data_IF_480004491288
#
_entry.id   IF_480004491288
#
_cell.length_a   1.000
_cell.length_b   1.000
_cell.length_c   1.000
_cell.angle_alpha   90.00
_cell.angle_beta   90.00
_cell.angle_gamma   90.00
#
_symmetry.space_group_name_H-M   'P 1'
#
loop_
_entity.id
_entity.type
_entity.pdbx_description
1 polymer ?
#
# COMPACT_ATOMS: atom_id res chain seq x y z
N UNK A 1 25.86 48.54 57.89
CA UNK A 1 24.52 49.01 57.35
C UNK A 1 24.57 49.32 56.11
N UNK A 2 24.15 48.31 55.28
CA UNK A 2 23.99 48.51 53.78
C UNK A 2 22.52 47.72 53.35
N UNK A 3 21.58 48.68 53.24
CA UNK A 3 20.37 48.21 52.39
C UNK A 3 20.31 47.49 51.15
N UNK A 4 19.85 46.38 51.31
CA UNK A 4 19.65 45.51 49.59
C UNK A 4 18.80 46.07 49.37
N UNK A 5 19.09 47.39 48.12
CA UNK A 5 17.64 47.23 47.55
C UNK A 5 16.82 46.14 46.84
N UNK A 6 15.91 45.50 46.93
CA UNK A 6 15.21 44.50 46.36
C UNK A 6 14.69 45.17 45.23
N UNK A 7 15.55 44.57 44.43
CA UNK A 7 14.57 44.94 42.58
C UNK A 7 13.30 44.84 42.67
N UNK A 8 12.24 45.97 42.08
CA UNK A 8 10.82 45.86 41.82
C UNK A 8 10.49 44.92 41.14
N UNK A 9 10.00 43.87 42.04
CA UNK A 9 9.34 42.34 41.03
C UNK A 9 8.42 42.61 40.23
N UNK A 10 9.03 42.50 38.56
CA UNK A 10 8.14 42.81 37.68
C UNK A 10 6.66 42.23 37.75
N UNK A 11 5.80 42.96 37.77
CA UNK A 11 3.96 42.46 37.75
C UNK A 11 4.09 42.27 36.40
N UNK A 12 3.54 41.01 36.06
CA UNK A 12 2.95 40.53 34.67
C UNK A 12 1.91 41.58 34.43
N UNK A 13 1.57 42.05 33.25
CA UNK A 13 0.80 42.93 32.25
C UNK A 13 -0.59 41.74 31.76
N UNK A 14 -1.49 42.10 32.58
CA UNK A 14 -2.81 41.79 31.72
C UNK A 14 -2.70 40.83 30.22
N UNK A 15 -1.90 41.56 29.26
CA UNK A 15 -1.87 40.95 28.34
C UNK A 15 -0.95 39.36 28.07
N UNK A 16 -0.26 39.22 28.88
CA UNK A 16 0.34 38.43 29.23
C UNK A 16 -0.25 37.21 29.68
N UNK A 17 -0.83 37.39 30.59
CA UNK A 17 -2.60 36.67 31.43
C UNK A 17 -3.08 35.96 30.18
N UNK A 18 -3.41 37.37 29.55
CA UNK A 18 -4.78 36.73 28.34
C UNK A 18 -3.61 35.53 27.39
N UNK A 19 -2.59 35.77 27.26
CA UNK A 19 -1.23 35.21 26.56
C UNK A 19 -1.64 33.55 26.80
N UNK A 20 -1.46 33.23 28.11
CA UNK A 20 -1.30 31.91 28.49
C UNK A 20 -2.80 31.51 28.77
N UNK A 21 -3.57 31.69 29.24
CA UNK A 21 -5.23 31.06 28.77
C UNK A 21 -5.31 30.82 27.43
N UNK A 22 -5.14 31.50 26.74
CA UNK A 22 -5.56 31.70 24.92
C UNK A 22 -4.52 29.95 24.72
N UNK A 23 -3.31 30.36 25.09
CA UNK A 23 -2.11 29.03 24.88
C UNK A 23 -3.39 27.43 25.44
N UNK A 24 -3.83 27.70 26.57
CA UNK A 24 -4.05 26.71 27.52
C UNK A 24 -5.31 26.00 26.89
N UNK A 25 -6.53 26.71 26.11
CA UNK A 25 -7.37 26.63 25.55
C UNK A 25 -6.84 25.96 23.98
N UNK A 26 -5.73 26.64 23.73
CA UNK A 26 -5.21 26.17 22.03
C UNK A 26 -5.27 24.68 22.22
N UNK A 27 -3.79 24.74 23.09
CA UNK A 27 -3.52 23.01 23.40
C UNK A 27 -4.20 22.27 24.06
N UNK A 28 -5.35 22.52 24.73
CA UNK A 28 -6.82 22.27 24.85
C UNK A 28 -7.85 21.52 24.17
N UNK A 29 -7.81 22.64 22.86
CA UNK A 29 -8.71 21.97 21.66
C UNK A 29 -7.78 21.25 20.45
N UNK A 30 -6.44 21.69 20.70
CA UNK A 30 -5.56 20.46 19.72
C UNK A 30 -6.08 19.11 19.94
N UNK A 31 -5.72 18.31 21.96
CA UNK A 31 -6.11 17.07 22.32
C UNK A 31 -7.65 17.05 21.33
N UNK A 32 -8.50 18.09 21.63
CA UNK A 32 -10.07 17.35 21.46
C UNK A 32 -10.36 16.88 20.15
N UNK A 33 -9.41 17.79 19.08
CA UNK A 33 -9.40 17.42 17.80
C UNK A 33 -8.72 15.84 17.19
N UNK A 34 -7.74 15.93 18.18
CA UNK A 34 -6.78 14.82 18.12
C UNK A 34 -7.63 13.55 18.20
N UNK A 35 -8.31 13.72 19.41
CA UNK A 35 -9.10 12.49 20.25
C UNK A 35 -10.45 12.32 19.53
N UNK A 36 -10.88 12.95 18.30
CA UNK A 36 -12.09 13.26 17.46
C UNK A 36 -11.76 12.02 16.10
N UNK A 37 -10.51 11.49 16.26
CA UNK A 37 -9.94 10.48 15.04
C UNK A 37 -10.31 9.27 15.64
N UNK A 38 -10.56 9.01 16.84
CA UNK A 38 -10.95 7.69 17.46
C UNK A 38 -12.03 6.88 17.01
N UNK A 39 -12.68 7.56 16.73
CA UNK A 39 -14.46 7.76 16.52
C UNK A 39 -14.92 7.85 15.22
N UNK A 40 -14.16 7.55 14.24
CA UNK A 40 -14.79 7.49 12.83
C UNK A 40 -15.73 6.23 12.68
N UNK A 41 -17.09 6.16 12.54
CA UNK A 41 -17.95 5.13 12.13
C UNK A 41 -17.71 3.79 11.47
N UNK A 42 -17.03 4.56 10.07
CA UNK A 42 -16.55 3.91 9.14
C UNK A 42 -14.81 3.17 9.40
N UNK A 43 -14.62 3.14 10.17
CA UNK A 43 -13.27 2.53 10.68
C UNK A 43 -13.66 1.78 11.95
N UNK A 44 -14.67 1.49 12.29
CA UNK A 44 -14.85 -0.03 13.65
C UNK A 44 -15.09 -1.14 12.76
N UNK A 45 -13.63 -1.46 12.33
CA UNK A 45 -13.79 -3.08 12.13
C UNK A 45 -12.54 -3.18 11.65
N UNK A 46 -11.39 -2.17 11.41
CA UNK A 46 -10.30 -2.51 10.40
C UNK A 46 -8.99 -3.38 11.32
N UNK A 47 -8.82 -4.16 10.97
CA UNK A 47 -7.57 -4.71 11.22
C UNK A 47 -6.11 -4.00 10.88
N UNK A 48 -5.01 -3.79 12.29
CA UNK A 48 -3.81 -3.48 11.69
C UNK A 48 -2.90 -4.52 12.29
N UNK A 49 -1.47 -4.10 11.44
CA UNK A 49 -0.57 -5.12 11.67
C UNK A 49 -0.55 -5.37 13.09
N UNK A 50 -0.44 -4.25 14.61
CA UNK A 50 -0.65 -4.94 15.63
C UNK A 50 -1.50 -5.82 16.25
N UNK A 51 -2.64 -6.19 15.53
CA UNK A 51 -3.58 -7.40 15.65
C UNK A 51 -3.39 -8.72 15.49
N UNK A 52 -1.93 -8.87 14.55
CA UNK A 52 -1.31 -10.12 14.29
C UNK A 52 -0.25 -10.54 15.06
N UNK A 53 -0.10 -12.27 15.34
CA UNK A 53 0.57 -12.37 15.68
C UNK A 53 2.12 -12.42 15.40
N UNK A 54 3.36 -12.46 15.30
CA UNK A 54 4.31 -12.42 14.98
C UNK A 54 4.80 -14.13 14.79
N UNK A 55 5.31 -14.55 14.09
CA UNK A 55 5.95 -16.22 14.19
C UNK A 55 7.36 -16.11 13.14
N UNK A 56 8.24 -16.28 14.25
CA UNK A 56 9.73 -15.98 13.74
C UNK A 56 10.12 -16.98 13.35
N UNK A 57 9.68 -18.48 13.25
CA UNK A 57 10.34 -19.73 12.48
C UNK A 57 9.39 -19.51 10.84
N UNK A 58 8.80 -18.56 10.99
CA UNK A 58 7.68 -18.45 9.45
C UNK A 58 6.92 -19.98 9.19
N UNK A 59 6.60 -20.90 10.10
CA UNK A 59 5.65 -22.02 10.17
C UNK A 59 4.47 -22.34 10.23
N UNK A 60 3.94 -22.91 10.01
CA UNK A 60 2.04 -23.37 10.67
C UNK A 60 2.50 -24.31 11.80
N UNK A 61 1.45 -23.17 12.85
CA UNK A 61 1.85 -23.50 14.42
C UNK A 61 0.19 -23.71 14.36
N UNK A 62 -0.20 -25.04 15.01
CA UNK A 62 -1.85 -25.31 15.04
C UNK A 62 -2.31 -24.53 15.89
N UNK A 63 -1.32 -23.89 17.12
CA UNK A 63 -2.43 -23.10 18.35
C UNK A 63 -2.54 -21.39 17.62
N UNK A 64 -2.12 -20.79 15.67
CA UNK A 64 -2.24 -19.95 15.26
C UNK A 64 -3.87 -20.24 14.17
N UNK A 65 -3.92 -21.38 13.79
CA UNK A 65 -5.25 -21.74 13.23
C UNK A 65 -5.98 -20.40 13.23
N UNK A 66 -6.65 -20.09 12.28
CA UNK A 66 -8.04 -18.86 11.78
C UNK A 66 -7.37 -17.56 12.35
N UNK A 67 -6.10 -17.80 12.68
CA UNK A 67 -5.26 -16.32 13.77
C UNK A 67 -4.74 -15.41 12.48
N UNK A 68 -4.99 -14.27 12.82
CA UNK A 68 -3.94 -13.40 11.99
C UNK A 68 -2.94 -13.65 12.69
N UNK A 69 -1.81 -13.86 11.70
CA UNK A 69 -0.49 -13.47 12.06
C UNK A 69 0.35 -12.56 10.76
N UNK A 70 1.73 -12.75 11.05
CA UNK A 70 2.44 -12.24 10.36
C UNK A 70 3.59 -12.96 10.45
N UNK A 71 4.54 -13.23 9.36
CA UNK A 71 5.76 -13.82 8.83
C UNK A 71 6.84 -13.12 7.98
N UNK A 72 7.47 -13.04 8.28
CA UNK A 72 8.88 -12.56 6.87
C UNK A 72 9.62 -13.84 6.72
N UNK A 73 10.09 -13.65 5.70
CA UNK A 73 11.11 -14.15 4.84
C UNK A 73 10.88 -13.96 3.35
N UNK A 74 11.89 -15.01 2.56
CA UNK A 74 12.22 -14.50 1.48
C UNK A 74 10.51 -14.92 0.40
N UNK A 75 10.39 -14.47 -0.88
CA UNK A 75 9.21 -14.65 -1.49
C UNK A 75 9.91 -15.74 -2.40
N UNK A 76 9.34 -16.74 -2.39
CA UNK A 76 9.67 -17.44 -3.34
C UNK A 76 8.73 -18.31 -4.54
N UNK A 77 8.69 -18.14 -5.79
CA UNK A 77 7.75 -18.58 -6.75
C UNK A 77 7.45 -20.22 -7.07
N UNK A 78 6.95 -20.40 -6.61
CA UNK A 78 6.77 -22.49 -6.60
C UNK A 78 6.28 -22.67 -7.37
N UNK A 79 5.08 -21.84 -8.69
CA UNK A 79 4.65 -22.90 -9.98
C UNK A 79 5.06 -21.45 -10.86
N UNK A 80 5.00 -21.77 -11.92
CA UNK A 80 4.61 -20.95 -13.35
C UNK A 80 3.44 -20.52 -13.57
N UNK A 81 3.33 -19.34 -14.17
CA UNK A 81 2.17 -18.86 -14.49
C UNK A 81 2.07 -19.38 -16.10
N UNK A 82 0.59 -19.87 -15.92
CA UNK A 82 0.21 -20.77 -17.07
C UNK A 82 -1.12 -19.99 -17.78
N UNK A 83 -0.56 -19.58 -19.24
CA UNK A 83 -1.89 -19.04 -19.99
C UNK A 83 -2.76 -19.70 -20.55
N UNK A 84 -4.08 -20.15 -20.39
CA UNK A 84 -4.71 -21.09 -21.00
C UNK A 84 -5.24 -20.58 -22.04
N UNK A 85 -5.28 -19.73 -22.66
CA UNK A 85 -5.75 -19.02 -23.81
C UNK A 85 -5.16 -19.45 -25.52
N UNK A 86 -3.68 -19.33 -25.02
CA UNK A 86 -2.69 -19.98 -25.93
C UNK A 86 -1.60 -21.36 -25.55
N UNK A 87 -1.87 -21.43 -24.27
CA UNK A 87 -1.26 -22.63 -23.51
C UNK A 87 0.20 -22.42 -23.38
N UNK A 88 0.27 -21.05 -22.93
CA UNK A 88 2.12 -20.58 -22.91
C UNK A 88 2.14 -20.86 -21.50
N UNK A 89 3.45 -21.20 -20.48
CA UNK A 89 4.03 -21.19 -19.07
C UNK A 89 4.89 -19.95 -19.27
N UNK A 90 5.06 -19.63 -18.06
CA UNK A 90 5.98 -18.31 -17.81
C UNK A 90 6.49 -18.39 -16.23
N UNK A 91 8.07 -18.63 -16.38
CA UNK A 91 8.56 -18.98 -15.31
C UNK A 91 8.91 -17.26 -14.71
N UNK A 92 7.88 -16.96 -14.36
CA UNK A 92 7.30 -15.78 -12.94
C UNK A 92 6.22 -15.75 -11.74
N UNK A 93 6.30 -15.32 -10.71
CA UNK A 93 5.47 -15.00 -9.94
C UNK A 93 4.10 -14.35 -10.59
N UNK A 94 3.76 -13.65 -11.54
CA UNK A 94 2.70 -12.94 -12.22
C UNK A 94 3.18 -12.70 -13.73
N UNK A 95 1.89 -12.96 -14.32
CA UNK A 95 1.95 -12.31 -15.49
C UNK A 95 0.72 -11.54 -15.83
N UNK A 96 0.95 -10.77 -16.82
CA UNK A 96 -0.51 -9.38 -16.67
C UNK A 96 -0.37 -9.85 -18.39
N UNK A 97 -1.29 -10.56 -18.72
CA UNK A 97 -1.65 -10.23 -20.14
C UNK A 97 -2.44 -9.33 -20.71
N UNK A 98 -2.03 -8.64 -21.75
CA UNK A 98 -2.84 -8.23 -22.31
C UNK A 98 -3.07 -7.80 -24.00
N UNK A 99 -4.68 -7.82 -24.00
CA UNK A 99 -5.47 -8.52 -25.49
C UNK A 99 -5.54 -6.84 -26.26
N UNK A 100 -5.43 -6.86 -27.40
CA UNK A 100 -5.95 -5.91 -27.83
C UNK A 100 -6.71 -6.20 -29.45
N UNK A 101 -7.86 -5.51 -29.54
CA UNK A 101 -9.13 -5.85 -30.84
C UNK A 101 -8.51 -4.88 -32.13
N UNK A 102 -8.44 -4.92 -33.14
CA UNK A 102 -8.45 -4.20 -34.16
C UNK A 102 -9.86 -4.02 -34.31
N UNK A 103 -10.00 -2.90 -34.71
CA UNK A 103 -10.97 -1.51 -34.92
C UNK A 103 -11.09 -0.44 -35.88
N UNK A 104 -12.06 -0.47 -36.60
CA UNK A 104 -11.86 0.92 -37.88
C UNK A 104 -12.82 2.08 -36.40
N UNK A 105 -12.17 3.39 -36.41
CA UNK A 105 -12.39 4.31 -35.43
C UNK A 105 -12.94 5.30 -36.62
N UNK A 106 -14.29 5.47 -36.97
CA UNK A 106 -14.97 6.33 -37.94
C UNK A 106 -14.54 7.81 -37.60
N UNK A 107 -14.61 8.19 -36.00
CA UNK A 107 -13.98 9.48 -35.95
C UNK A 107 -12.76 9.57 -36.67
N UNK A 108 -12.04 9.42 -36.04
CA UNK A 108 -10.47 9.35 -37.60
C UNK A 108 -10.23 8.58 -38.30
N UNK A 109 -11.49 7.87 -38.65
CA UNK A 109 -10.83 7.56 -40.30
C UNK A 109 -9.84 6.32 -39.95
N UNK A 110 -9.28 5.79 -39.45
CA UNK A 110 -8.06 4.94 -39.04
C UNK A 110 -8.54 3.78 -38.56
N UNK A 111 -7.45 2.96 -38.86
CA UNK A 111 -7.37 1.45 -38.05
C UNK A 111 -6.79 1.53 -36.74
N UNK A 112 -7.37 0.84 -35.39
CA UNK A 112 -6.55 0.71 -33.97
C UNK A 112 -6.58 0.11 -33.82
N UNK A 113 -5.44 -0.28 -32.88
CA UNK A 113 -6.35 -1.75 -31.84
C UNK A 113 -5.96 -1.18 -30.33
N UNK A 114 -7.56 -1.60 -30.16
CA UNK A 114 -8.09 -0.94 -29.03
C UNK A 114 -7.70 -2.44 -27.82
N UNK A 115 -7.80 -1.86 -26.97
CA UNK A 115 -7.41 -2.52 -25.68
C UNK A 115 -8.46 -3.14 -25.04
N UNK A 116 -8.80 -4.68 -24.80
CA UNK A 116 -9.69 -5.10 -24.46
C UNK A 116 -9.46 -5.34 -23.20
N UNK A 117 -10.36 -4.87 -21.49
CA UNK A 117 -10.04 -5.28 -20.64
C UNK A 117 -11.01 -6.81 -20.33
N UNK A 118 -10.48 -6.90 -18.79
CA UNK A 118 -11.12 -7.77 -18.26
C UNK A 118 -12.75 -7.46 -18.16
N UNK A 119 -13.13 -8.90 -18.50
CA UNK A 119 -15.09 -8.81 -18.31
C UNK A 119 -15.56 -8.40 -19.39
N UNK A 120 -14.45 -8.22 -20.78
CA UNK A 120 -15.01 -7.43 -21.93
C UNK A 120 -14.88 -8.19 -23.12
N UNK A 121 -14.12 -9.38 -23.15
CA UNK A 121 -13.37 -10.07 -23.86
C UNK A 121 -14.87 -10.88 -24.34
N UNK A 122 -14.20 -11.57 -25.68
CA UNK A 122 -15.23 -12.73 -26.04
C UNK A 122 -14.15 -13.99 -26.55
N UNK A 123 -14.83 -14.98 -26.33
CA UNK A 123 -13.61 -16.20 -26.34
C UNK A 123 -12.01 -15.90 -25.15
N UNK A 124 -12.30 -15.66 -24.10
CA UNK A 124 -11.04 -15.47 -23.47
C UNK A 124 -10.27 -14.22 -24.11
N UNK A 125 -10.44 -13.71 -24.92
CA UNK A 125 -9.26 -12.87 -25.64
C UNK A 125 -9.78 -11.49 -24.68
N UNK A 126 -8.86 -11.57 -23.57
CA UNK A 126 -9.39 -10.05 -22.81
C UNK A 126 -7.98 -10.30 -21.70
N UNK A 127 -7.67 -9.02 -21.49
CA UNK A 127 -6.31 -8.46 -20.30
C UNK A 127 -6.81 -9.40 -18.98
N UNK A 128 -5.91 -10.44 -18.70
CA UNK A 128 -6.29 -11.15 -17.59
C UNK A 128 -4.73 -11.39 -16.84
N UNK A 129 -4.81 -10.85 -15.32
CA UNK A 129 -3.55 -11.56 -14.38
C UNK A 129 -3.23 -12.47 -14.18
N UNK A 130 -2.59 -13.04 -14.12
CA UNK A 130 -1.94 -14.63 -14.12
C UNK A 130 -1.18 -14.74 -12.80
N UNK A 131 -1.69 -16.03 -11.85
CA UNK A 131 -0.94 -15.45 -10.86
C UNK A 131 -0.40 -16.87 -10.66
N UNK A 132 1.51 -17.08 -10.35
CA UNK A 132 1.98 -17.99 -9.94
C UNK A 132 1.38 -18.87 -8.33
N UNK A 133 2.14 -19.88 -7.56
CA UNK A 133 2.56 -20.27 -6.54
C UNK A 133 3.47 -19.30 -5.75
N UNK A 134 2.87 -18.55 -4.44
CA UNK A 134 4.12 -17.90 -4.13
C UNK A 134 3.96 -18.55 -2.50
N UNK A 135 4.90 -18.52 -2.07
CA UNK A 135 5.99 -19.10 -0.67
C UNK A 135 6.46 -17.94 -0.11
N UNK A 136 6.17 -17.98 1.38
CA UNK A 136 7.11 -17.37 2.29
C UNK A 136 7.45 -17.97 3.88
N UNK A 137 8.79 -19.01 3.47
CA UNK A 137 9.13 -19.45 4.59
C UNK A 137 8.46 -20.99 4.30
N UNK A 138 7.82 -21.71 5.00
CA UNK A 138 6.80 -22.98 4.68
C UNK A 138 5.32 -22.67 4.58
N UNK A 139 4.99 -21.28 4.20
CA UNK A 139 3.63 -21.01 4.21
C UNK A 139 3.51 -20.69 2.44
N UNK A 140 2.24 -21.24 2.08
CA UNK A 140 1.81 -21.10 1.00
C UNK A 140 1.29 -19.52 0.65
N UNK A 141 1.10 -18.63 -0.25
CA UNK A 141 0.16 -17.88 -0.07
C UNK A 141 -0.62 -17.93 -1.16
N UNK A 142 -2.23 -17.14 -0.53
CA UNK A 142 -3.17 -18.15 -1.46
C UNK A 142 -3.01 -16.01 -3.03
N UNK A 143 -3.56 -16.41 -3.48
CA UNK A 143 -3.70 -16.21 -4.92
C UNK A 143 -3.87 -14.47 -4.93
N UNK A 144 -4.69 -14.24 -3.75
CA UNK A 144 -4.57 -12.41 -3.48
C UNK A 144 -3.56 -11.78 -3.03
N UNK A 145 -2.70 -12.21 -2.78
CA UNK A 145 -1.60 -11.73 -2.67
C UNK A 145 -0.74 -11.20 -3.59
N UNK A 146 -0.98 -12.06 -4.81
CA UNK A 146 -0.02 -11.67 -5.78
C UNK A 146 -0.67 -10.19 -6.57
N UNK A 147 -1.58 -9.69 -5.99
CA UNK A 147 -1.81 -8.11 -6.38
C UNK A 147 -1.45 -7.03 -5.34
N UNK A 148 -0.53 -7.39 -4.11
CA UNK A 148 -0.22 -6.69 -3.22
C UNK A 148 1.25 -6.52 -3.19
N UNK A 149 2.21 -7.04 -3.92
CA UNK A 149 3.32 -7.33 -4.08
C UNK A 149 3.70 -6.87 -5.00
N UNK A 150 5.03 -5.49 -5.02
CA UNK A 150 6.12 -4.37 -5.60
C UNK A 150 6.27 -5.15 -6.25
N UNK A 151 5.72 -5.93 -7.77
CA UNK A 151 7.08 -6.70 -8.50
C UNK A 151 7.27 -5.23 -9.55
N UNK A 152 8.73 -6.06 -9.83
CA UNK A 152 8.94 -5.10 -11.44
C UNK A 152 8.54 -5.85 -12.22
N UNK A 153 7.79 -5.60 -13.54
CA UNK A 153 7.06 -5.72 -14.23
C UNK A 153 8.32 -5.24 -15.76
N UNK A 154 7.95 -6.23 -16.28
CA UNK A 154 8.84 -6.18 -17.87
C UNK A 154 8.23 -6.32 -18.82
N UNK A 155 8.12 -6.30 -19.70
CA UNK A 155 7.33 -6.52 -21.45
C UNK A 155 8.55 -7.90 -21.43
N UNK A 156 7.34 -9.46 -22.09
CA UNK A 156 7.92 -10.27 -22.56
C UNK A 156 8.79 -10.38 -23.43
N UNK A 157 9.74 -11.02 -23.92
CA UNK A 157 10.89 -11.27 -24.66
C UNK A 157 10.10 -12.44 -25.53
N UNK A 158 10.76 -12.98 -26.93
CA UNK A 158 10.26 -14.10 -27.35
C UNK A 158 11.63 -15.07 -26.86
N UNK A 159 12.79 -14.65 -25.99
CA UNK A 159 13.71 -15.38 -24.94
C UNK A 159 12.79 -16.14 -23.97
N UNK A 160 11.63 -15.38 -23.26
CA UNK A 160 10.54 -16.22 -22.19
C UNK A 160 9.72 -17.10 -22.62
N UNK A 161 9.76 -17.53 -23.97
CA UNK A 161 9.14 -18.62 -24.01
C UNK A 161 9.64 -19.97 -24.21
N UNK A 162 9.16 -20.83 -24.09
CA UNK A 162 10.19 -22.38 -24.29
C UNK A 162 9.89 -22.20 -25.95
N UNK A 163 11.30 -23.33 -26.42
CA UNK A 163 10.92 -23.18 -27.62
C UNK A 163 9.78 -24.47 -28.35
N UNK A 164 9.22 -25.02 -27.35
CA UNK A 164 8.14 -25.58 -27.66
C UNK A 164 6.57 -24.87 -27.70
N UNK A 165 6.61 -24.10 -27.35
CA UNK A 165 5.79 -23.03 -27.11
C UNK A 165 5.74 -22.51 -28.33
N UNK A 166 7.01 -21.98 -29.04
CA UNK A 166 7.47 -20.87 -30.00
C UNK A 166 7.17 -21.41 -30.95
N UNK A 167 6.99 -22.82 -31.59
CA UNK A 167 7.21 -23.88 -32.38
C UNK A 167 5.30 -24.42 -32.52
N UNK A 168 4.26 -24.34 -31.05
CA UNK A 168 3.54 -24.49 -31.16
C UNK A 168 2.78 -23.68 -31.49
N UNK A 169 2.71 -22.54 -31.07
CA UNK A 169 1.82 -20.72 -31.64
C UNK A 169 1.89 -20.53 -32.97
N UNK A 170 3.46 -20.90 -33.47
CA UNK A 170 4.00 -20.52 -35.31
C UNK A 170 2.72 -21.70 -35.88
N UNK A 171 2.59 -22.83 -35.42
CA UNK A 171 2.41 -24.24 -36.27
C UNK A 171 0.16 -23.83 -35.82
N UNK A 172 -0.03 -23.17 -35.50
CA UNK A 172 -1.00 -22.56 -35.04
C UNK A 172 -1.84 -20.98 -35.86
N UNK A 173 -0.50 -20.81 -36.49
CA UNK A 173 -0.43 -19.79 -36.88
C UNK A 173 -0.66 -18.56 -36.87
N UNK A 174 -0.31 -18.60 -35.16
CA UNK A 174 0.74 -17.05 -34.48
C UNK A 174 2.10 -16.41 -35.10
N UNK A 175 1.57 -15.36 -35.32
CA UNK A 175 3.02 -14.80 -35.27
C UNK A 175 3.64 -13.97 -34.44
N UNK A 176 5.22 -13.79 -34.11
CA UNK A 176 5.64 -12.60 -33.14
C UNK A 176 6.12 -11.66 -33.72
N UNK A 177 5.38 -10.57 -33.40
CA UNK A 177 5.85 -9.13 -34.06
C UNK A 177 6.58 -9.04 -33.22
N UNK A 178 7.95 -8.61 -33.31
CA UNK A 178 8.86 -7.70 -32.43
C UNK A 178 8.77 -5.80 -32.70
N UNK A 179 7.97 -5.15 -31.97
CA UNK A 179 8.15 -3.61 -31.87
C UNK A 179 9.17 -3.74 -30.96
N UNK A 180 8.36 -2.36 -29.97
CA UNK A 180 8.42 -1.66 -28.65
C UNK A 180 8.70 -3.00 -27.76
N UNK A 181 7.06 -3.73 -28.19
CA UNK A 181 7.30 -4.62 -27.08
C UNK A 181 6.36 -6.01 -28.17
N UNK A 182 6.90 -6.90 -27.89
CA UNK A 182 6.67 -8.45 -28.17
C UNK A 182 4.65 -8.43 -28.25
N UNK A 183 4.24 -8.47 -29.85
CA UNK A 183 3.01 -8.93 -29.90
C UNK A 183 3.05 -10.24 -30.12
N UNK A 184 1.75 -11.03 -30.10
CA UNK A 184 1.69 -12.53 -30.80
C UNK A 184 0.23 -11.95 -31.28
N UNK A 185 0.43 -12.73 -32.30
CA UNK A 185 -1.30 -12.84 -33.32
C UNK A 185 -1.40 -13.51 -34.48
N UNK A 186 -2.37 -13.92 -34.93
CA UNK A 186 -2.76 -14.61 -35.97
C UNK A 186 -2.72 -13.97 -37.28
N UNK A 187 -2.49 -12.29 -37.41
CA UNK A 187 -2.37 -11.48 -38.09
C UNK A 187 -0.76 -11.62 -38.57
N UNK A 188 -0.16 -11.72 -39.73
CA UNK A 188 1.20 -11.19 -40.06
C UNK A 188 1.45 -9.58 -40.17
N UNK A 189 2.47 -9.66 -39.52
CA UNK A 189 2.79 -8.17 -39.92
C UNK A 189 2.87 -8.15 -41.34
N UNK A 190 3.05 -8.92 -42.16
CA UNK A 190 3.41 -8.89 -43.65
C UNK A 190 1.89 -7.89 -44.23
N UNK A 191 0.76 -8.85 -43.36
CA UNK A 191 -0.61 -8.18 -43.83
C UNK A 191 -0.66 -7.01 -43.47
N UNK A 192 -0.07 -6.30 -42.48
CA UNK A 192 -0.49 -5.04 -41.95
C UNK A 192 0.07 -3.86 -42.69
N UNK A 193 1.01 -4.19 -43.24
CA UNK A 193 1.92 -3.42 -43.92
C UNK A 193 1.52 -3.12 -45.58
N UNK A 194 0.62 -3.89 -45.92
CA UNK A 194 -0.17 -2.95 -47.50
C UNK A 194 -1.17 -2.05 -46.53
N UNK A 195 -1.12 -0.93 -47.21
CA UNK A 195 -1.97 0.19 -46.84
C UNK A 195 -3.17 -0.04 -46.79
N UNK A 196 -3.63 0.05 -45.60
CA UNK A 196 -5.21 -0.44 -45.43
C UNK A 196 -5.43 -1.67 -44.84
N UNK A 197 -5.33 -1.92 -43.50
CA UNK A 197 -6.20 -2.95 -43.12
C UNK A 197 -7.14 -3.53 -43.56
N UNK A 198 -7.90 -4.51 -44.14
CA UNK A 198 -8.81 -4.66 -44.92
C UNK A 198 -10.16 -4.78 -44.09
N UNK A 199 -11.22 -4.39 -44.44
CA UNK A 199 -11.81 -4.80 -43.59
C UNK A 199 -12.50 -6.14 -42.71
N UNK A 200 -11.69 -7.07 -43.64
CA UNK A 200 -12.04 -8.70 -43.33
C UNK A 200 -10.68 -8.89 -41.54
N UNK A 201 -9.91 -8.05 -41.62
CA UNK A 201 -9.07 -8.10 -40.39
C UNK A 201 -9.66 -7.41 -39.44
N UNK A 202 -11.15 -6.99 -39.20
CA UNK A 202 -12.03 -6.32 -38.19
C UNK A 202 -12.50 -7.27 -37.10
N UNK A 203 -11.64 -7.32 -36.15
CA UNK A 203 -11.95 -7.84 -34.84
C UNK A 203 -11.11 -8.80 -34.27
N UNK A 204 -10.09 -8.72 -35.43
CA UNK A 204 -8.52 -9.74 -34.92
C UNK A 204 -8.13 -9.12 -33.52
N UNK A 205 -7.24 -10.23 -33.04
CA UNK A 205 -7.09 -9.85 -31.64
C UNK A 205 -5.23 -9.87 -32.23
N UNK A 206 -4.64 -9.36 -31.07
CA UNK A 206 -3.26 -9.30 -30.58
C UNK A 206 -3.07 -9.80 -29.16
N UNK A 207 -1.94 -10.18 -28.45
CA UNK A 207 -1.61 -10.23 -27.23
C UNK A 207 -0.08 -10.14 -26.89
N UNK A 208 -0.17 -9.24 -25.86
CA UNK A 208 1.34 -9.39 -25.06
C UNK A 208 1.01 -9.67 -23.86
N UNK A 209 2.68 -10.07 -23.57
CA UNK A 209 2.53 -10.31 -21.96
C UNK A 209 3.35 -9.49 -21.19
N UNK A 210 3.09 -8.81 -19.56
CA UNK A 210 3.76 -8.15 -19.12
C UNK A 210 4.15 -9.37 -17.74
N UNK A 211 5.92 -9.45 -17.36
CA UNK A 211 6.10 -10.69 -16.63
C UNK A 211 6.63 -9.99 -15.42
N UNK A 212 6.54 -10.28 -14.14
CA UNK A 212 6.61 -9.80 -12.87
C UNK A 212 7.74 -10.38 -12.53
N UNK A 213 8.76 -9.56 -11.79
CA UNK A 213 9.89 -9.99 -11.54
C UNK A 213 10.08 -9.91 -9.96
N UNK A 214 10.27 -10.64 -9.37
CA UNK A 214 10.71 -10.67 -7.58
C UNK A 214 11.97 -9.36 -7.74
N UNK A 215 11.58 -8.27 -6.99
CA UNK A 215 12.16 -7.11 -6.77
C UNK A 215 13.32 -7.41 -5.29
N UNK A 216 14.66 -6.40 -5.68
CA UNK A 216 15.56 -6.48 -4.42
C UNK A 216 16.15 -7.81 -3.97
N UNK A 217 16.37 -8.00 -2.87
CA UNK A 217 16.82 -10.18 -2.27
C UNK A 217 15.72 -10.90 -2.07
N UNK A 218 14.38 -10.29 -2.38
CA UNK A 218 12.68 -10.86 -2.18
C UNK A 218 12.39 -11.04 -0.62
N UNK A 219 13.19 -10.33 0.28
CA UNK A 219 12.62 -10.40 1.57
C UNK A 219 11.32 -9.36 1.38
N UNK A 220 10.73 -10.59 2.32
CA UNK A 220 9.07 -9.54 2.22
C UNK A 220 8.36 -10.01 4.10
N UNK A 221 7.96 -9.20 3.98
CA UNK A 221 6.69 -9.36 5.67
C UNK A 221 5.62 -9.49 4.98
N UNK A 222 4.48 -10.37 5.53
CA UNK A 222 3.20 -10.63 5.26
C UNK A 222 2.36 -10.75 6.12
N UNK A 223 1.18 -10.32 6.50
CA UNK A 223 -0.04 -10.56 7.35
C UNK A 223 -0.99 -11.34 6.86
N UNK A 224 -1.30 -12.27 7.65
CA UNK A 224 -2.77 -13.10 7.09
C UNK A 224 -3.16 -14.04 7.75
N UNK A 225 -4.15 -14.65 7.48
CA UNK A 225 -4.93 -15.69 8.40
C UNK A 225 -4.39 -16.97 7.89
N UNK A 226 -3.99 -17.80 9.17
CA UNK A 226 -3.26 -18.91 9.10
C UNK A 226 -4.30 -19.94 8.51
N UNK A 227 -4.49 -21.03 7.46
CA UNK A 227 -5.55 -22.05 7.13
C UNK A 227 -4.35 -23.13 6.73
N UNK A 228 -4.06 -23.94 7.78
CA UNK A 228 -3.08 -25.10 7.54
C UNK A 228 -2.07 -24.35 7.29
N UNK A 229 -1.33 -24.68 6.23
CA UNK A 229 0.09 -24.51 5.66
C UNK A 229 -0.05 -23.32 4.79
N UNK A 230 -1.60 -22.67 4.44
CA UNK A 230 -1.70 -22.02 3.86
C UNK A 230 -2.09 -20.35 4.28
N UNK A 231 -1.74 -19.21 3.80
CA UNK A 231 -2.01 -17.79 4.72
C UNK A 231 -3.19 -17.78 3.46
N UNK A 232 -3.84 -16.88 4.29
CA UNK A 232 -5.38 -16.39 3.29
C UNK A 232 -4.84 -14.80 3.60
N UNK A 233 -5.40 -13.92 2.68
CA UNK A 233 -5.28 -12.79 2.67
C UNK A 233 -6.18 -11.97 3.28
N UNK A 234 -5.74 -11.08 4.74
CA UNK A 234 -6.96 -10.43 5.49
C UNK A 234 -6.97 -9.20 4.93
N UNK A 235 -8.40 -9.40 4.20
CA UNK A 235 -8.74 -7.78 3.21
C UNK A 235 -9.88 -6.68 3.98
N UNK A 236 -10.02 -7.01 5.40
CA UNK A 236 -10.36 -5.89 6.21
C UNK A 236 -9.24 -5.13 6.78
N UNK A 237 -7.83 -5.83 6.37
CA UNK A 237 -6.74 -4.92 6.98
C UNK A 237 -6.80 -3.13 6.03
N UNK A 238 -7.09 -2.27 7.12
CA UNK A 238 -6.88 -0.72 6.73
C UNK A 238 -5.54 -0.35 5.75
N UNK A 239 -4.45 -1.42 6.19
CA UNK A 239 -3.12 -1.09 5.59
C UNK A 239 -2.86 -2.31 3.95
N UNK A 240 -1.93 -2.15 3.52
CA UNK A 240 -1.34 -3.49 2.67
C UNK A 240 -0.55 -4.30 4.05
N UNK A 241 -1.60 -6.05 3.05
CA UNK A 241 -1.02 -6.97 4.44
C UNK A 241 0.52 -7.57 3.63
N UNK A 242 1.11 -7.16 2.60
CA UNK A 242 2.69 -7.19 2.60
C UNK A 242 3.22 -5.75 2.86
N UNK A 243 4.57 -6.02 3.27
CA UNK A 243 5.29 -4.93 3.02
C UNK A 243 7.10 -5.91 2.55
N UNK A 244 7.46 -5.01 1.60
CA UNK A 244 8.95 -5.33 0.73
C UNK A 244 9.89 -5.31 1.20
N UNK A 245 10.29 -5.87 2.72
CA UNK A 245 11.42 -5.59 3.71
C UNK A 245 11.00 -6.67 4.38
N UNK A 246 12.65 -7.38 4.54
CA UNK A 246 12.50 -8.72 5.98
C UNK A 246 12.21 -7.75 7.07
N UNK A 247 11.26 -7.97 8.15
CA UNK A 247 10.79 -6.99 9.66
C UNK A 247 11.10 -8.00 10.60
N UNK A 248 12.11 -8.33 12.08
CA UNK A 248 11.86 -8.86 12.82
C UNK A 248 10.67 -8.50 13.81
N UNK A 249 10.55 -9.08 15.07
CA UNK A 249 9.41 -9.35 16.06
C UNK A 249 9.49 -8.05 16.25
N UNK A 250 10.77 -7.20 16.55
CA UNK A 250 10.95 -5.52 17.32
C UNK A 250 10.49 -4.57 16.60
N UNK A 251 11.06 -5.07 15.22
CA UNK A 251 11.13 -4.18 13.96
C UNK A 251 9.71 -4.03 13.68
N UNK A 252 8.95 -5.23 13.65
CA UNK A 252 7.40 -5.41 13.51
C UNK A 252 6.54 -4.54 14.34
N UNK A 253 6.82 -4.83 15.48
CA UNK A 253 6.20 -4.54 16.50
C UNK A 253 6.32 -2.84 16.89
N UNK A 254 7.46 -1.83 16.71
CA UNK A 254 7.80 -1.00 16.37
C UNK A 254 6.90 -0.09 15.05
N UNK A 255 6.51 -0.60 14.37
CA UNK A 255 5.95 -0.03 12.68
C UNK A 255 4.96 -0.33 12.97
N UNK A 256 3.88 -1.60 13.46
CA UNK A 256 2.27 -1.76 14.11
C UNK A 256 1.82 -0.48 15.03
N UNK A 257 2.59 0.06 15.41
CA UNK A 257 1.83 1.51 16.47
C UNK A 257 1.77 2.13 15.59
N UNK A 258 0.21 2.07 15.16
CA UNK A 258 -0.37 3.59 14.90
C UNK A 258 -0.24 4.81 15.06
N UNK A 259 0.49 5.93 14.59
CA UNK A 259 1.09 7.16 15.21
C UNK A 259 -0.15 8.07 15.70
N UNK A 260 -1.42 8.22 15.84
CA UNK A 260 -2.26 8.47 16.94
C UNK A 260 -1.96 7.61 18.23
N UNK A 261 -1.54 6.06 18.23
CA UNK A 261 -1.26 5.88 19.36
C UNK A 261 -0.10 6.29 20.35
N UNK A 262 0.48 7.09 20.25
CA UNK A 262 1.36 7.60 20.70
C UNK A 262 0.80 8.24 22.20
N UNK A 263 0.62 7.14 23.13
CA UNK A 263 -0.22 8.13 24.18
C UNK A 263 0.82 9.09 24.99
N UNK A 264 2.10 9.31 24.88
CA UNK A 264 2.57 10.13 25.13
C UNK A 264 3.52 11.63 24.63
N UNK A 265 3.09 11.58 23.50
CA UNK A 265 2.24 13.02 22.60
C UNK A 265 1.00 13.81 23.63
N UNK A 266 -0.04 13.24 23.47
CA UNK A 266 -1.20 13.82 24.22
C UNK A 266 -0.90 13.99 25.66
N UNK A 267 -0.23 12.72 26.46
CA UNK A 267 0.12 13.49 27.91
C UNK A 267 1.17 14.55 28.00
N UNK A 268 1.88 14.92 26.77
CA UNK A 268 2.57 16.19 26.80
C UNK A 268 2.19 17.60 26.99
N UNK A 269 1.17 17.42 25.51
CA UNK A 269 0.07 18.07 24.86
C UNK A 269 -0.89 18.61 26.22
N UNK A 270 -1.16 17.67 27.03
CA UNK A 270 -2.13 17.71 28.89
C UNK A 270 -1.59 18.59 29.53
N UNK A 271 0.05 18.11 29.59
CA UNK A 271 1.15 18.57 30.29
C UNK A 271 1.11 20.42 30.48
N UNK A 272 1.42 20.41 28.84
CA UNK A 272 1.44 21.83 29.07
C UNK A 272 0.38 22.81 28.70
N UNK A 273 -0.98 22.45 28.62
CA UNK A 273 -2.07 23.13 28.99
C UNK A 273 -2.26 23.47 30.54
N UNK A 274 -1.65 22.52 31.49
CA UNK A 274 -2.15 22.28 32.63
C UNK A 274 -0.51 23.41 32.97
N UNK A 275 0.32 23.43 32.21
CA UNK A 275 1.43 24.56 32.99
C UNK A 275 1.21 25.65 32.30
N UNK A 276 0.68 26.32 31.41
CA UNK A 276 0.34 27.18 30.83
C UNK A 276 -1.43 28.18 31.87
N UNK A 277 -2.43 27.05 32.16
CA UNK A 277 -3.19 27.05 33.29
C UNK A 277 -2.71 27.77 34.29
N UNK A 278 -1.88 27.16 34.98
CA UNK A 278 -1.00 27.45 36.70
C UNK A 278 0.03 28.68 36.26
N UNK A 279 0.80 28.81 34.85
CA UNK A 279 1.09 30.20 34.66
C UNK A 279 0.12 31.43 34.54
N UNK A 280 -1.35 31.14 33.63
CA UNK A 280 -2.11 32.22 33.96
C UNK A 280 -2.53 32.66 35.66
N UNK A 281 -2.95 31.40 36.03
CA UNK A 281 -3.65 31.78 37.26
C UNK A 281 -2.93 32.38 38.33
N UNK A 282 -1.13 32.03 38.37
CA UNK A 282 -0.49 32.67 39.24
C UNK A 282 -0.21 34.15 38.82
N UNK A 283 -0.33 34.43 37.65
CA UNK A 283 -0.16 36.07 37.08
C UNK A 283 -1.60 36.36 37.45
N UNK A 284 -2.65 36.42 37.33
CA UNK A 284 -3.67 36.63 38.19
C UNK A 284 -3.73 36.84 39.43
N UNK A 285 -3.26 35.93 40.50
CA UNK A 285 -2.58 36.19 41.76
C UNK A 285 -1.68 37.23 41.99
N UNK A 286 -0.82 37.67 41.19
CA UNK A 286 0.12 38.63 41.14
C UNK A 286 -0.24 40.04 40.78
N UNK A 287 -1.16 39.97 39.83
CA UNK A 287 -1.91 41.40 39.35
C UNK A 287 -3.07 41.93 40.53
N UNK A 288 -3.53 41.31 41.35
CA UNK A 288 -4.86 40.98 42.37
C UNK A 288 -3.64 41.75 43.47
N UNK A 289 -2.70 41.39 43.71
CA UNK A 289 -1.79 41.40 44.70
C UNK A 289 -1.02 42.73 44.55
N UNK A 290 -0.76 43.18 43.46
CA UNK A 290 0.09 44.63 43.42
C UNK A 290 -1.34 45.29 43.02
N UNK A 291 -2.70 44.95 42.83
CA UNK A 291 -3.78 46.25 42.66
C UNK A 291 -4.28 46.55 44.03
N UNK A 292 -4.36 45.59 45.28
CA UNK A 292 -3.87 45.31 46.49
C UNK A 292 -3.40 46.23 47.60
N UNK A 293 -1.97 46.18 47.21
CA UNK A 293 -0.96 46.98 47.59
C UNK A 293 -1.22 48.43 47.38
N UNK A 294 -1.48 48.89 45.88
CA UNK A 294 -1.75 49.91 44.74
C UNK A 294 -2.88 50.70 45.91
N UNK A 295 -3.77 50.01 45.90
CA UNK A 295 -4.80 50.91 46.79
C UNK A 295 -4.39 51.20 48.07
N UNK A 296 -4.03 50.21 48.81
CA UNK A 296 -3.49 50.89 50.56
C UNK A 296 -2.30 52.04 50.88
N UNK A 297 -1.68 52.33 49.02
CA UNK A 297 -1.20 53.15 49.63
C UNK A 297 -1.27 54.63 48.78
N UNK A 298 -2.56 54.58 48.54
CA UNK A 298 -3.44 55.92 48.62
C UNK A 298 -4.25 56.16 49.73
#
# INVERSE_FOLDING_TARGET
MAKTEAKPKKVPGKKSTIIFFALAVFWAWVNIADLGYDDDPDHAGNLYWTDATYVEDAKPHPENEGKLIAISGKLVSTSSCYDELVDVTFDAPRVDRHVEKLAYRSSSKEWVWEEVYAGQGVDGYEGKMLGGSLMVGDFILSPDFTIQFGFNNVDAKKSDFSQEDIERLESEGYHFQNGTQLWVSQLDSSALNKKKYEKDYEGSYRMRWTISKISGDGNVTVVGYQNGDTLELCEDMDALSVEDEYMDEEEFNKKAIPPHRNKGAAIMMWCFSALFLILGIRNVILIRKAKAQGEALK
#
